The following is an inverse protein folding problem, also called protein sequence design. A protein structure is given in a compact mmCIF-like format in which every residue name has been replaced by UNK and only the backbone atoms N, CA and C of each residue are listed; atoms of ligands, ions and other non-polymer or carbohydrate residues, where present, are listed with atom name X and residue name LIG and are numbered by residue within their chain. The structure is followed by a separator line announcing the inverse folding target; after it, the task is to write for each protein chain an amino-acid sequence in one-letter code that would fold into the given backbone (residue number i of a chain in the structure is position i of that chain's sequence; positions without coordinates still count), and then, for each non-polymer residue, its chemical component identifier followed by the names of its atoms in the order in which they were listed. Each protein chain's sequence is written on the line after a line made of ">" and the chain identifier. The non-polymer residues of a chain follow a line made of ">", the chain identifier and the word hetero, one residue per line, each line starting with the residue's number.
data_IF_107611556113
#
_entry.id   IF_107611556113
#
_cell.length_a   1.000
_cell.length_b   1.000
_cell.length_c   1.000
_cell.angle_alpha   90.00
_cell.angle_beta   90.00
_cell.angle_gamma   90.00
#
_symmetry.space_group_name_H-M   'P 1'
#
loop_
_entity.id
_entity.type
_entity.pdbx_description
1 polymer ?
#
# COMPACT_ATOMS: atom_id res chain seq x y z
N UNK A 1 -10.58 10.45 6.09
CA UNK A 1 -10.23 10.86 4.77
C UNK A 1 -8.81 10.59 4.37
N UNK A 2 -8.14 11.17 5.44
CA UNK A 2 -6.72 10.49 4.93
C UNK A 2 -6.05 8.87 4.59
N UNK A 3 -6.90 8.06 4.77
CA UNK A 3 -6.62 6.90 4.65
C UNK A 3 -7.40 5.99 3.09
N UNK A 4 -8.49 6.97 2.57
CA UNK A 4 -8.78 6.45 1.23
C UNK A 4 -8.01 7.02 -0.06
N UNK A 5 -7.51 8.30 0.38
CA UNK A 5 -6.78 9.07 -0.50
C UNK A 5 -5.00 8.13 -0.68
N UNK A 6 -4.85 8.12 0.62
CA UNK A 6 -4.08 6.99 0.17
C UNK A 6 -3.39 5.48 -0.26
N UNK A 7 -4.69 4.90 -0.18
CA UNK A 7 -5.65 3.74 -0.90
C UNK A 7 -5.05 3.98 -2.37
N UNK A 8 -6.15 4.93 -3.01
CA UNK A 8 -6.40 5.29 -3.97
C UNK A 8 -5.02 5.51 -4.79
N UNK A 9 -4.36 6.53 -4.00
CA UNK A 9 -2.89 6.81 -4.54
C UNK A 9 -2.02 6.08 -4.61
N UNK A 10 -1.31 5.02 -3.65
CA UNK A 10 -0.73 3.18 -3.85
C UNK A 10 -1.96 2.49 -5.09
N UNK A 11 -2.90 2.71 -5.46
CA UNK A 11 -3.35 1.94 -6.11
C UNK A 11 -3.04 2.56 -7.45
N UNK A 12 -3.33 3.71 -7.82
CA UNK A 12 -2.53 4.29 -9.03
C UNK A 12 -1.18 3.91 -9.05
N UNK A 13 -0.64 4.57 -8.32
CA UNK A 13 0.99 3.91 -8.19
C UNK A 13 1.53 2.49 -8.83
N UNK A 14 0.41 1.78 -8.12
CA UNK A 14 0.79 0.38 -8.24
C UNK A 14 0.36 -0.42 -9.55
N UNK A 15 -0.66 0.73 -10.48
CA UNK A 15 -1.39 0.16 -11.89
C UNK A 15 -0.18 1.17 -12.93
N UNK A 16 0.80 2.25 -12.40
CA UNK A 16 1.03 2.63 -13.36
C UNK A 16 2.95 2.14 -13.43
N UNK A 17 3.33 2.41 -12.08
CA UNK A 17 5.11 1.69 -12.03
C UNK A 17 5.06 0.34 -11.74
N UNK A 18 4.17 -0.80 -11.58
CA UNK A 18 4.50 -1.67 -11.78
C UNK A 18 3.30 -2.70 -12.06
N UNK A 19 2.32 -2.30 -12.70
CA UNK A 19 1.58 -2.95 -13.73
C UNK A 19 1.25 -3.93 -12.62
N UNK A 20 0.92 -4.09 -11.49
CA UNK A 20 0.43 -4.97 -10.87
C UNK A 20 -1.26 -4.28 -10.48
N UNK A 21 -2.36 -5.21 -10.38
CA UNK A 21 -3.79 -5.00 -10.07
C UNK A 21 -3.68 -5.22 -8.70
N UNK A 22 -4.22 -4.19 -8.06
CA UNK A 22 -4.54 -4.31 -6.51
C UNK A 22 -6.17 -4.20 -6.34
N UNK A 23 -6.80 -4.82 -5.46
CA UNK A 23 -7.38 -5.30 -4.84
C UNK A 23 -8.17 -4.45 -3.51
N UNK A 24 -9.36 -3.62 -3.30
CA UNK A 24 -9.41 -3.43 -2.22
C UNK A 24 -10.61 -4.45 -1.21
N UNK A 25 -9.87 -5.22 -0.33
CA UNK A 25 -10.87 -5.74 0.42
C UNK A 25 -10.84 -5.84 1.83
N UNK A 26 -12.33 -5.96 2.11
CA UNK A 26 -13.02 -5.29 3.86
C UNK A 26 -12.40 -6.50 4.36
N UNK A 27 -11.62 -6.60 5.54
CA UNK A 27 -11.36 -7.40 6.76
C UNK A 27 -12.04 -7.15 8.45
N UNK A 28 -12.65 -8.28 8.69
CA UNK A 28 -13.65 -8.15 9.88
C UNK A 28 -12.78 -7.45 11.05
N UNK A 29 -11.47 -7.73 11.19
CA UNK A 29 -11.00 -7.22 11.73
C UNK A 29 -10.06 -5.60 11.83
N UNK A 30 -9.50 -5.84 10.53
CA UNK A 30 -8.61 -4.85 10.05
C UNK A 30 -8.92 -3.35 9.51
N UNK A 31 -10.45 -3.42 8.97
CA UNK A 31 -11.08 -3.32 8.27
C UNK A 31 -10.32 -2.88 6.83
N UNK A 32 -10.85 -2.19 5.75
CA UNK A 32 -10.69 -2.32 4.85
C UNK A 32 -8.86 -1.92 4.59
N UNK A 33 -8.50 -3.56 3.64
CA UNK A 33 -6.90 -3.49 3.59
C UNK A 33 -7.12 -3.44 1.85
N UNK A 34 -5.49 -3.24 1.39
CA UNK A 34 -5.55 -3.37 -0.12
C UNK A 34 -4.47 -4.06 -0.35
N UNK A 35 -4.55 -4.96 -1.27
CA UNK A 35 -4.09 -6.17 -1.07
C UNK A 35 -3.66 -6.01 -2.92
N UNK A 36 -2.28 -6.12 -2.90
CA UNK A 36 -1.47 -6.13 -4.31
C UNK A 36 -0.67 -7.42 -5.03
N UNK A 37 -0.95 -7.67 -6.02
CA UNK A 37 -0.35 -8.95 -6.63
C UNK A 37 1.37 -8.53 -6.98
N UNK A 38 1.60 -9.83 -6.73
CA UNK A 38 3.13 -9.88 -6.38
C UNK A 38 3.43 -9.26 -5.28
N UNK A 39 5.18 -9.38 -4.98
CA UNK A 39 6.00 -8.99 -3.87
C UNK A 39 6.40 -7.86 -4.57
N UNK A 40 5.73 -6.57 -4.13
CA UNK A 40 6.20 -5.04 -4.18
C UNK A 40 6.19 -4.44 -2.98
N UNK A 41 6.91 -5.25 -1.75
CA UNK A 41 6.82 -4.81 -0.55
C UNK A 41 8.34 -3.80 -0.01
N UNK A 42 9.38 -3.66 -1.03
CA UNK A 42 10.29 -2.65 -1.00
C UNK A 42 9.99 -1.55 -1.72
N UNK A 43 9.68 -0.93 -2.97
CA UNK A 43 8.91 -0.51 -3.63
C UNK A 43 7.36 0.19 -2.83
N UNK A 44 6.80 -0.19 -2.19
CA UNK A 44 5.50 0.71 -1.53
C UNK A 44 6.09 1.32 -0.06
N UNK A 45 7.27 0.65 0.56
CA UNK A 45 7.75 0.99 1.86
C UNK A 45 9.03 2.37 1.72
N UNK A 46 9.52 2.33 0.30
CA UNK A 46 10.36 3.08 0.14
C UNK A 46 9.34 4.47 -1.19
N UNK A 47 8.15 4.26 -1.18
CA UNK A 47 7.44 5.23 -2.24
C UNK A 47 6.30 6.02 -0.63
N UNK A 48 5.96 5.11 0.51
CA UNK A 48 5.29 5.85 1.57
C UNK A 48 6.69 6.50 2.28
N UNK A 49 7.61 6.36 2.24
CA UNK A 49 8.87 7.00 2.87
C UNK A 49 9.05 8.26 1.79
N UNK A 50 9.13 8.17 0.77
CA UNK A 50 9.22 9.63 0.00
C UNK A 50 8.05 10.65 -0.31
N UNK A 51 7.01 9.96 0.04
CA UNK A 51 5.41 11.08 -0.42
C UNK A 51 5.45 11.09 1.38
N UNK A 52 6.54 10.90 2.23
CA UNK A 52 6.41 11.30 3.76
C UNK A 52 4.95 10.94 4.21
N UNK A 53 4.01 9.82 3.56
CA UNK A 53 2.51 9.08 4.32
C UNK A 53 3.32 9.01 5.48
N UNK A 54 4.35 8.22 5.55
CA UNK A 54 4.16 7.45 6.65
C UNK A 54 5.56 7.33 6.91
N UNK A 55 6.15 7.40 8.41
CA UNK A 55 7.51 7.06 8.95
C UNK A 55 7.57 5.18 8.93
N UNK A 56 8.62 5.26 8.86
CA UNK A 56 9.67 3.54 8.26
C UNK A 56 9.41 3.18 9.78
N UNK A 57 9.33 4.07 11.11
CA UNK A 57 8.60 3.18 11.95
C UNK A 57 7.25 2.36 12.41
N UNK A 58 5.96 3.17 11.74
CA UNK A 58 4.76 2.73 11.41
C UNK A 58 4.70 1.73 9.90
N UNK A 59 6.01 1.49 9.43
CA UNK A 59 5.84 0.36 8.68
C UNK A 59 6.36 -0.74 9.25
N UNK A 60 5.04 -1.60 8.93
CA UNK A 60 5.97 -3.08 9.49
C UNK A 60 5.54 -4.08 8.58
N UNK A 61 6.23 -4.46 8.06
CA UNK A 61 6.22 -5.31 6.36
C UNK A 61 6.53 -6.83 7.11
N UNK A 62 5.15 -7.45 7.26
CA UNK A 62 5.21 -8.70 7.41
C UNK A 62 5.14 -9.54 6.23
N UNK A 63 6.16 -10.50 6.36
CA UNK A 63 6.40 -11.53 5.02
C UNK A 63 8.06 -11.82 5.00
N UNK A 64 8.17 -13.51 4.56
CA UNK A 64 9.59 -13.82 4.08
C UNK A 64 9.32 -14.24 2.26
#
# INVERSE_FOLDING_TARGET
>A
VCDILVKQLIFSVSSQEFACNGTVIEHPEYGEVLQLQGDQRENICQWLTKAGLAKPDQLKVHGF
#
